data_IF_265501368564
#
_entry.id   IF_265501368564
#
_cell.length_a   1.000
_cell.length_b   1.000
_cell.length_c   1.000
_cell.angle_alpha   90.00
_cell.angle_beta   90.00
_cell.angle_gamma   90.00
#
_symmetry.space_group_name_H-M   'P 1'
#
loop_
_entity.id
_entity.type
_entity.pdbx_description
1 polymer ?
#
# COMPACT_ATOMS: atom_id res chain seq x y z
N UNK A 1 15.21 15.34 -5.98
CA UNK A 1 14.30 15.33 -5.52
C UNK A 1 13.86 16.31 -4.59
N UNK A 2 13.35 18.00 -4.57
CA UNK A 2 13.80 18.72 -3.80
C UNK A 2 12.30 19.19 -3.91
N UNK A 3 11.55 19.70 -4.78
CA UNK A 3 9.97 20.46 -4.50
C UNK A 3 9.06 20.34 -4.20
N UNK A 4 9.04 18.83 -3.88
CA UNK A 4 7.91 18.14 -3.46
C UNK A 4 7.15 17.86 -4.86
N UNK A 5 7.04 18.26 -5.87
CA UNK A 5 6.28 17.87 -6.93
C UNK A 5 6.09 16.37 -7.21
N UNK A 6 4.87 16.14 -8.13
CA UNK A 6 4.26 14.79 -8.69
C UNK A 6 5.22 14.17 -9.37
N UNK A 7 5.43 12.87 -8.76
CA UNK A 7 6.60 12.13 -9.96
C UNK A 7 5.62 11.40 -11.01
N UNK A 8 6.34 12.03 -12.27
CA UNK A 8 5.66 11.83 -13.84
C UNK A 8 5.46 10.39 -14.09
N UNK A 9 4.39 9.60 -14.12
CA UNK A 9 4.56 8.08 -14.41
C UNK A 9 5.32 7.60 -15.22
N UNK A 10 5.88 8.26 -16.19
CA UNK A 10 6.89 8.26 -16.93
C UNK A 10 8.19 7.29 -16.06
N UNK A 11 8.21 8.09 -14.86
CA UNK A 11 9.35 7.89 -13.59
C UNK A 11 8.94 6.22 -13.06
N UNK A 12 8.00 6.62 -12.73
CA UNK A 12 7.04 5.45 -11.52
C UNK A 12 7.12 4.30 -12.28
N UNK A 13 6.70 4.39 -13.76
CA UNK A 13 6.57 3.17 -15.16
C UNK A 13 8.33 2.08 -15.15
N UNK A 14 8.97 2.98 -15.38
CA UNK A 14 10.64 3.50 -15.29
C UNK A 14 10.98 2.27 -14.24
N UNK A 15 10.87 2.70 -13.02
CA UNK A 15 11.26 1.73 -11.73
C UNK A 15 10.71 0.75 -11.53
N UNK A 16 9.23 0.53 -12.07
CA UNK A 16 8.55 -0.60 -11.96
C UNK A 16 9.38 -1.83 -13.01
N UNK A 17 9.33 -1.25 -14.38
CA UNK A 17 10.33 -2.06 -15.33
C UNK A 17 11.62 -2.64 -14.55
N UNK A 18 12.17 -1.58 -14.31
CA UNK A 18 13.09 -2.10 -13.80
C UNK A 18 13.84 -3.20 -12.79
N UNK A 19 12.55 -2.78 -11.51
CA UNK A 19 12.44 -3.72 -10.61
C UNK A 19 12.20 -4.84 -11.28
N UNK A 20 11.03 -5.47 -11.92
CA UNK A 20 9.74 -6.46 -12.10
C UNK A 20 11.22 -7.50 -12.89
N UNK A 21 12.69 -6.60 -13.59
CA UNK A 21 13.78 -7.65 -13.99
C UNK A 21 14.53 -8.30 -13.15
N UNK A 22 14.69 -8.28 -12.03
CA UNK A 22 15.12 -8.74 -10.81
C UNK A 22 14.88 -10.13 -10.24
N UNK A 23 15.75 -11.37 -10.48
CA UNK A 23 15.43 -12.65 -10.04
C UNK A 23 14.29 -12.30 -9.08
N UNK A 24 14.34 -11.69 -7.95
CA UNK A 24 12.94 -11.57 -6.92
C UNK A 24 11.67 -11.66 -7.45
N UNK A 25 11.75 -11.36 -8.79
CA UNK A 25 10.41 -11.28 -9.46
C UNK A 25 10.11 -12.27 -10.21
N UNK A 26 10.76 -13.30 -10.42
CA UNK A 26 11.27 -14.14 -11.57
C UNK A 26 9.24 -15.56 -11.15
N UNK A 27 9.02 -15.29 -10.02
CA UNK A 27 8.13 -16.25 -9.38
C UNK A 27 6.19 -15.11 -9.62
N UNK A 28 6.43 -14.24 -10.14
CA UNK A 28 5.47 -13.25 -10.12
C UNK A 28 5.63 -12.02 -9.29
N UNK A 29 4.80 -11.22 -9.01
CA UNK A 29 4.90 -10.07 -7.92
C UNK A 29 3.74 -9.04 -7.57
N UNK A 30 3.60 -8.73 -6.94
CA UNK A 30 2.30 -7.55 -6.14
C UNK A 30 2.54 -6.37 -6.78
N UNK A 31 1.87 -5.44 -6.74
CA UNK A 31 1.93 -4.03 -7.23
C UNK A 31 0.46 -3.84 -6.29
N UNK A 32 1.28 -2.77 -4.92
CA UNK A 32 0.05 -2.49 -3.97
C UNK A 32 0.13 -1.07 -4.38
N UNK A 33 -1.12 -0.90 -3.92
CA UNK A 33 -1.55 0.65 -4.42
C UNK A 33 -1.11 1.38 -6.30
N UNK A 34 -0.92 0.27 -6.83
CA UNK A 34 -0.88 0.57 -8.49
C UNK A 34 -1.40 -0.26 -9.17
N UNK A 35 -2.04 0.43 -10.58
CA UNK A 35 -2.20 1.85 -10.97
C UNK A 35 -3.46 2.44 -9.86
N UNK A 36 -3.40 3.80 -9.71
CA UNK A 36 -3.70 4.60 -8.83
C UNK A 36 -5.01 4.74 -9.70
N UNK A 37 -5.04 5.26 -10.88
CA UNK A 37 -5.94 5.80 -11.97
C UNK A 37 -6.63 4.18 -12.62
N UNK A 38 -7.50 4.42 -13.02
CA UNK A 38 -8.27 3.91 -14.24
C UNK A 38 -7.63 3.67 -15.43
N UNK A 39 -7.19 2.41 -15.88
CA UNK A 39 -5.97 2.24 -16.73
C UNK A 39 -6.97 3.06 -17.64
N UNK A 40 -7.09 3.48 -18.95
CA UNK A 40 -6.41 3.63 -20.32
C UNK A 40 -6.59 2.24 -20.71
N UNK A 41 -7.27 1.76 -21.44
CA UNK A 41 -7.23 0.42 -21.95
C UNK A 41 -6.15 -0.20 -22.96
N UNK A 42 -4.95 0.60 -22.79
CA UNK A 42 -3.30 0.97 -23.46
C UNK A 42 -2.75 -0.36 -22.38
N UNK A 43 -2.56 0.12 -20.42
CA UNK A 43 -1.59 -0.44 -19.75
C UNK A 43 -2.81 -1.70 -19.46
N UNK A 44 -3.82 -1.96 -19.58
CA UNK A 44 -3.92 -3.44 -19.03
C UNK A 44 -3.37 -4.54 -19.88
N UNK A 45 -3.02 -4.90 -20.92
CA UNK A 45 -2.33 -5.50 -21.96
C UNK A 45 -0.72 -5.92 -21.27
N UNK A 46 -0.55 -5.98 -20.51
CA UNK A 46 1.17 -5.96 -20.79
C UNK A 46 1.34 -6.78 -19.39
N UNK A 47 0.70 -6.61 -18.25
CA UNK A 47 0.50 -7.44 -16.63
C UNK A 47 -0.08 -8.00 -16.28
N UNK A 48 -0.34 -9.22 -16.81
CA UNK A 48 -1.40 -9.99 -16.27
C UNK A 48 -1.21 -11.45 -15.21
N UNK A 49 -0.48 -10.93 -14.53
CA UNK A 49 -0.17 -11.77 -13.00
C UNK A 49 0.32 -11.30 -12.17
N UNK A 50 -0.73 -10.59 -11.11
CA UNK A 50 -0.26 -10.03 -10.15
C UNK A 50 -0.93 -10.38 -8.94
N UNK A 51 -0.13 -11.18 -7.68
CA UNK A 51 -0.98 -11.78 -6.79
C UNK A 51 -0.26 -10.54 -5.59
N UNK A 52 -1.10 -10.91 -4.46
CA UNK A 52 -0.90 -9.82 -3.27
C UNK A 52 -1.02 -10.03 -1.99
N UNK A 53 0.00 -9.91 -1.17
CA UNK A 53 0.42 -10.10 0.48
C UNK A 53 1.04 -9.32 1.14
N UNK A 54 0.45 -8.48 2.27
CA UNK A 54 1.16 -7.43 3.07
C UNK A 54 1.28 -8.00 4.24
N UNK A 55 2.64 -7.66 4.97
CA UNK A 55 3.04 -8.08 5.85
C UNK A 55 3.54 -6.73 6.75
N UNK A 56 2.27 -6.11 7.16
CA UNK A 56 2.20 -4.62 7.73
C UNK A 56 1.30 -5.10 9.34
N UNK A 57 2.31 -5.69 10.28
CA UNK A 57 1.17 -6.31 11.48
C UNK A 57 0.88 -4.72 12.14
N UNK A 58 -0.68 -5.26 11.95
CA UNK A 58 -1.80 -4.03 12.40
C UNK A 58 -2.53 -4.37 13.35
N UNK A 59 -2.65 -4.08 14.86
CA UNK A 59 -3.45 -4.42 15.39
C UNK A 59 -5.33 -3.97 15.32
N UNK A 60 -6.04 -4.39 15.76
CA UNK A 60 -7.11 -3.97 15.96
C UNK A 60 -8.36 -4.12 17.05
N UNK A 61 -8.18 -2.91 17.77
CA UNK A 61 -9.18 -3.15 19.18
C UNK A 61 -10.18 -4.40 19.55
N UNK A 62 -11.39 -4.13 18.23
CA UNK A 62 -11.82 -5.14 18.18
C UNK A 62 -11.98 -6.57 17.16
N UNK A 63 -11.29 -6.49 15.82
CA UNK A 63 -11.16 -7.32 15.02
C UNK A 63 -9.91 -8.47 14.89
N UNK A 64 -8.85 -7.71 15.53
CA UNK A 64 -7.50 -8.48 15.81
C UNK A 64 -6.60 -7.68 17.09
N UNK A 65 -7.62 -8.03 18.47
CA UNK A 65 -7.57 -7.56 19.55
C UNK A 65 -5.94 -8.03 19.99
N UNK A 66 -5.03 -7.36 20.47
CA UNK A 66 -3.65 -7.81 21.31
C UNK A 66 -4.04 -8.79 22.67
N UNK A 67 -3.24 -9.83 22.66
CA UNK A 67 -3.26 -10.39 23.77
C UNK A 67 -3.07 -9.70 24.94
N UNK A 68 -2.63 -8.71 25.43
CA UNK A 68 -2.11 -7.26 26.28
C UNK A 68 -2.38 -6.19 25.71
N UNK A 69 -3.85 -5.42 26.37
CA UNK A 69 -3.99 -4.16 25.86
C UNK A 69 -3.32 -3.17 25.38
N UNK A 70 -3.17 -2.60 24.58
CA UNK A 70 -2.00 -1.46 24.11
C UNK A 70 -0.36 -2.25 24.07
N UNK A 71 -0.55 -3.24 24.20
CA UNK A 71 1.18 -3.86 23.73
C UNK A 71 1.20 -4.70 22.24
N UNK A 72 1.98 -4.92 21.49
CA UNK A 72 2.33 -5.61 20.18
C UNK A 72 2.39 -6.82 20.90
N UNK A 73 2.17 -8.12 20.75
CA UNK A 73 2.44 -9.54 21.02
C UNK A 73 3.57 -10.13 20.73
N UNK A 74 4.67 -9.04 20.03
CA UNK A 74 5.94 -10.06 20.02
C UNK A 74 7.01 -9.55 20.41
N UNK A 75 6.85 -8.18 20.42
CA UNK A 75 7.77 -7.19 20.96
C UNK A 75 7.81 -6.60 22.25
N UNK A 76 6.41 -6.95 23.10
CA UNK A 76 5.92 -6.41 24.15
C UNK A 76 5.75 -4.32 24.57
N UNK A 77 6.12 -3.83 23.13
CA UNK A 77 6.30 -2.23 23.34
C UNK A 77 5.21 -1.98 23.25
N UNK A 78 4.70 -0.73 23.55
CA UNK A 78 3.47 0.31 23.65
C UNK A 78 2.52 0.55 22.26
N UNK A 79 1.71 0.06 21.55
CA UNK A 79 0.77 0.09 20.73
C UNK A 79 0.20 2.05 20.63
N UNK A 80 0.63 2.50 20.05
CA UNK A 80 -0.07 3.58 19.11
C UNK A 80 -0.94 4.15 18.46
N UNK A 81 -2.09 4.75 18.79
CA UNK A 81 -3.19 5.14 17.59
C UNK A 81 -2.46 6.24 16.94
N UNK A 82 -2.83 6.29 15.94
CA UNK A 82 -1.94 7.60 15.03
C UNK A 82 -3.54 8.37 15.20
N UNK A 83 -2.44 10.08 15.04
CA UNK A 83 -3.83 10.99 15.12
C UNK A 83 -4.76 11.14 13.86
N UNK A 84 -4.37 10.35 12.52
CA UNK A 84 -5.25 10.59 11.34
C UNK A 84 -6.13 9.56 11.80
N UNK A 85 -5.90 8.73 12.43
CA UNK A 85 -7.18 7.33 12.63
C UNK A 85 -8.78 7.83 13.40
N UNK A 86 -8.98 8.97 12.79
CA UNK A 86 -10.25 9.70 13.35
C UNK A 86 -11.20 9.49 12.07
N UNK A 87 -12.40 9.37 12.25
CA UNK A 87 -13.64 9.22 11.27
C UNK A 87 -14.44 9.88 10.39
N UNK A 88 -12.95 11.67 10.77
CA UNK A 88 -13.19 12.42 9.42
C UNK A 88 -12.01 12.78 8.90
N UNK A 89 -11.12 12.07 8.96
CA UNK A 89 -10.11 11.72 7.97
C UNK A 89 -10.33 10.41 7.15
N UNK A 90 -10.79 9.40 7.60
CA UNK A 90 -11.78 8.43 7.10
C UNK A 90 -12.43 8.35 6.11
N UNK A 91 -13.47 9.05 6.52
CA UNK A 91 -14.56 9.37 5.37
C UNK A 91 -14.01 10.45 4.07
N UNK A 92 -12.94 11.47 4.66
CA UNK A 92 -12.77 12.11 3.15
C UNK A 92 -11.83 11.20 2.32
N UNK A 93 -10.86 10.39 3.21
CA UNK A 93 -9.90 9.18 2.40
C UNK A 93 -10.86 8.53 1.35
N UNK A 94 -11.58 7.75 1.73
CA UNK A 94 -12.85 6.96 1.55
C UNK A 94 -13.76 7.86 0.29
N UNK A 95 -13.86 8.95 0.47
CA UNK A 95 -14.41 9.49 -0.90
C UNK A 95 -13.59 10.09 -1.68
N UNK A 96 -12.43 10.33 -1.43
CA UNK A 96 -11.12 10.41 -2.70
C UNK A 96 -11.17 9.18 -3.38
N UNK A 97 -10.88 7.88 -2.80
CA UNK A 97 -10.62 6.55 -3.04
C UNK A 97 -12.10 6.30 -4.36
N UNK A 98 -13.15 7.02 -4.41
CA UNK A 98 -14.30 6.61 -5.00
C UNK A 98 -14.45 7.24 -6.38
N UNK A 99 -13.88 8.58 -5.97
CA UNK A 99 -13.80 9.71 -7.23
C UNK A 99 -13.30 8.75 -8.31
#
# INVERSE_FOLDING_TARGET
>A
MESGALVTDEIVVGIIKDAIKSFECCRGFILDDFPRTVPDEKLTKENTSVDAVASGRSNHVKFAPSNVDGKDDITGELLLQRKDDNKVTLGSRLEDFHK
#
